data_IF_934176010560
#
_entry.id   IF_934176010560
#
_cell.length_a   1.000
_cell.length_b   1.000
_cell.length_c   1.000
_cell.angle_alpha   90.00
_cell.angle_beta   90.00
_cell.angle_gamma   90.00
#
_symmetry.space_group_name_H-M   'P 1'
#
loop_
_entity.id
_entity.type
_entity.pdbx_description
1 polymer ?
#
# COMPACT_ATOMS: atom_id res chain seq x y z
N UNK A 1 -41.27 -15.90 -6.00
CA UNK A 1 -40.20 -15.18 -5.19
C UNK A 1 -39.96 -13.71 -5.20
N UNK A 2 -39.64 -13.21 -4.27
CA UNK A 2 -39.81 -11.64 -4.35
C UNK A 2 -38.70 -11.39 -5.33
N UNK A 3 -38.41 -10.18 -6.10
CA UNK A 3 -37.05 -9.60 -6.34
C UNK A 3 -35.87 -9.55 -5.35
N UNK A 4 -34.42 -10.45 -5.83
CA UNK A 4 -33.86 -10.24 -4.36
C UNK A 4 -33.05 -8.99 -5.09
N UNK A 5 -33.04 -7.91 -3.81
CA UNK A 5 -32.72 -6.48 -3.32
C UNK A 5 -31.28 -6.54 -4.22
N UNK A 6 -31.26 -5.59 -5.17
CA UNK A 6 -29.79 -5.72 -5.71
C UNK A 6 -28.72 -5.19 -4.70
N UNK A 7 -28.06 -6.47 -4.98
CA UNK A 7 -26.75 -5.82 -3.42
C UNK A 7 -25.83 -4.61 -3.83
N UNK A 8 -25.35 -3.92 -3.10
CA UNK A 8 -24.70 -2.77 -3.13
C UNK A 8 -23.77 -2.96 -3.58
N UNK A 9 -23.44 -2.19 -4.85
CA UNK A 9 -22.30 -2.16 -5.71
C UNK A 9 -22.06 -0.41 -6.22
N UNK A 10 -20.53 -1.07 -5.74
CA UNK A 10 -19.89 0.37 -6.28
C UNK A 10 -18.42 0.50 -5.70
N UNK A 11 -17.58 1.14 -5.87
CA UNK A 11 -16.27 1.32 -5.23
C UNK A 11 -16.20 2.33 -3.77
N UNK A 12 -15.28 2.13 -2.46
CA UNK A 12 -15.59 2.80 -1.69
C UNK A 12 -13.90 3.09 -1.67
N UNK A 13 -13.94 4.30 -1.07
CA UNK A 13 -12.81 5.00 -0.86
C UNK A 13 -12.56 5.12 0.99
N UNK A 14 -11.76 4.35 1.46
CA UNK A 14 -11.81 4.45 2.76
C UNK A 14 -10.51 4.71 3.14
N UNK A 15 -10.51 5.27 4.47
CA UNK A 15 -9.17 6.08 5.01
C UNK A 15 -8.54 4.93 6.01
N UNK A 16 -8.11 3.65 5.59
CA UNK A 16 -7.56 2.79 6.89
C UNK A 16 -7.41 3.54 7.72
N UNK A 17 -7.44 2.85 9.45
CA UNK A 17 -6.19 3.65 10.12
C UNK A 17 -5.24 2.59 10.20
N UNK A 18 -4.58 3.13 11.17
CA UNK A 18 -3.34 2.23 11.55
C UNK A 18 -3.93 1.26 12.29
N UNK A 19 -3.01 -0.04 12.44
CA UNK A 19 -3.90 -1.38 13.42
C UNK A 19 -4.39 -2.54 12.32
N UNK A 20 -5.58 -2.01 11.78
CA UNK A 20 -6.38 -3.08 11.74
C UNK A 20 -5.66 -3.73 9.61
N UNK A 21 -5.72 -4.47 9.52
CA UNK A 21 -5.67 -5.42 8.22
C UNK A 21 -6.48 -4.48 7.20
N UNK A 22 -5.87 -4.75 6.12
CA UNK A 22 -7.00 -4.34 4.65
C UNK A 22 -7.83 -5.84 4.69
N UNK A 23 -7.50 -6.78 5.21
CA UNK A 23 -8.71 -7.79 5.14
C UNK A 23 -9.93 -7.34 6.37
N UNK A 24 -9.34 -7.09 7.45
CA UNK A 24 -9.96 -6.59 9.07
C UNK A 24 -11.15 -5.33 8.20
N UNK A 25 -10.29 -4.63 7.63
CA UNK A 25 -11.78 -3.12 6.80
C UNK A 25 -12.47 -4.14 5.67
N UNK A 26 -12.08 -4.24 4.69
CA UNK A 26 -12.90 -5.68 4.24
C UNK A 26 -13.91 -5.99 4.56
N UNK A 27 -13.68 -6.94 5.89
CA UNK A 27 -14.54 -8.13 6.52
C UNK A 27 -16.25 -6.82 7.08
N UNK A 28 -15.28 -5.62 8.08
CA UNK A 28 -16.43 -4.30 8.02
C UNK A 28 -17.36 -3.94 7.07
N UNK A 29 -16.33 -3.57 6.10
CA UNK A 29 -17.64 -3.26 4.99
C UNK A 29 -18.20 -3.76 3.80
N UNK A 30 -18.40 -5.05 4.16
CA UNK A 30 -18.73 -6.29 3.09
C UNK A 30 -19.72 -6.61 4.82
N UNK A 31 -19.70 -6.61 6.01
CA UNK A 31 -20.79 -6.27 7.09
C UNK A 31 -21.89 -5.28 6.68
N UNK A 32 -21.40 -3.93 6.56
CA UNK A 32 -22.22 -3.03 6.43
C UNK A 32 -23.02 -3.23 4.67
N UNK A 33 -22.45 -3.58 3.89
CA UNK A 33 -23.03 -3.65 2.60
C UNK A 33 -23.97 -4.88 2.27
N UNK A 34 -23.60 -6.02 3.26
CA UNK A 34 -24.02 -7.16 2.83
C UNK A 34 -23.57 -7.69 1.68
N UNK A 35 -22.92 -7.26 1.04
CA UNK A 35 -22.57 -7.56 -0.69
C UNK A 35 -20.99 -8.12 -0.57
N UNK A 36 -20.71 -8.94 -1.53
CA UNK A 36 -19.16 -9.86 -1.58
C UNK A 36 -18.56 -8.39 -1.75
N UNK A 37 -17.08 -8.01 -0.76
CA UNK A 37 -16.13 -7.09 -0.78
C UNK A 37 -15.05 -7.53 -1.53
N UNK A 38 -14.06 -6.87 -1.90
CA UNK A 38 -12.71 -6.95 -2.13
C UNK A 38 -12.03 -5.68 -1.70
N UNK A 39 -10.51 -5.30 -2.40
CA UNK A 39 -9.64 -4.39 -2.40
C UNK A 39 -8.95 -4.35 -3.33
N UNK A 40 -8.37 -3.31 -3.84
CA UNK A 40 -7.62 -2.83 -4.98
C UNK A 40 -6.47 -2.68 -4.50
N UNK A 41 -5.35 -3.49 -3.75
CA UNK A 41 -4.22 -3.43 -3.45
C UNK A 41 -4.36 -2.84 -1.61
N UNK A 42 -3.36 -4.06 -1.20
CA UNK A 42 -3.24 -4.18 -0.09
C UNK A 42 -2.27 -3.35 0.73
N UNK A 43 -2.88 -2.65 1.96
CA UNK A 43 -1.88 -1.84 3.00
C UNK A 43 -1.74 -2.75 3.86
N UNK A 44 -0.67 -2.60 3.92
CA UNK A 44 0.28 -3.29 5.99
C UNK A 44 -0.50 -2.63 7.05
N UNK A 45 -0.63 -3.60 8.10
CA UNK A 45 -1.17 -3.20 9.06
C UNK A 45 -0.86 -1.80 9.49
N UNK A 46 0.53 -1.22 10.01
CA UNK A 46 0.90 0.05 10.87
C UNK A 46 1.02 0.66 9.76
N UNK A 47 0.57 0.33 8.19
CA UNK A 47 0.45 1.38 7.00
C UNK A 47 -1.53 2.25 7.29
N UNK A 48 -1.49 3.32 6.67
CA UNK A 48 -2.58 4.35 7.12
C UNK A 48 -2.86 4.46 5.82
N UNK A 49 -4.30 5.22 5.06
CA UNK A 49 -4.81 5.99 4.25
C UNK A 49 -5.40 5.28 3.09
N UNK A 50 -5.32 5.62 2.00
CA UNK A 50 -6.29 5.34 0.63
C UNK A 50 -6.37 3.66 0.20
N UNK A 51 -7.53 3.19 0.92
CA UNK A 51 -8.09 1.54 0.90
C UNK A 51 -9.37 1.86 -0.33
N UNK A 52 -9.08 1.53 -1.43
CA UNK A 52 -10.06 1.12 -2.63
C UNK A 52 -10.64 -0.18 -2.30
N UNK A 53 -11.79 0.00 -1.79
CA UNK A 53 -12.53 -1.62 -1.91
C UNK A 53 -13.42 -1.74 -2.77
N UNK A 54 -14.04 -2.55 -3.22
CA UNK A 54 -15.06 -2.94 -4.57
C UNK A 54 -15.80 -3.67 -3.88
N UNK A 55 -17.60 -3.36 -3.84
CA UNK A 55 -18.66 -4.17 -3.52
C UNK A 55 -19.66 -4.72 -4.45
N UNK A 56 -19.92 -5.74 -4.53
CA UNK A 56 -20.93 -6.55 -5.08
C UNK A 56 -20.03 -6.89 -6.65
N UNK A 57 -21.03 -6.30 -7.34
CA UNK A 57 -20.72 -7.01 -9.26
C UNK A 57 -19.38 -6.05 -9.08
N UNK A 58 -18.86 -4.83 -8.80
CA UNK A 58 -17.80 -4.09 -9.51
C UNK A 58 -16.63 -4.51 -8.45
N UNK A 59 -16.18 -5.56 -7.90
CA UNK A 59 -15.11 -6.52 -8.05
C UNK A 59 -14.69 -6.65 -9.27
N UNK A 60 -15.28 -6.70 -10.39
CA UNK A 60 -14.77 -7.12 -11.63
C UNK A 60 -14.24 -5.90 -12.49
N UNK A 61 -13.66 -4.41 -11.55
CA UNK A 61 -12.79 -3.60 -11.68
C UNK A 61 -11.73 -3.58 -10.76
N UNK A 62 -11.58 -4.94 -10.52
CA UNK A 62 -10.68 -4.65 -9.54
C UNK A 62 -8.96 -5.27 -10.32
N UNK A 63 -8.98 -5.61 -11.32
CA UNK A 63 -7.59 -5.49 -12.19
C UNK A 63 -7.36 -4.37 -12.85
N UNK A 64 -8.37 -3.54 -12.77
CA UNK A 64 -7.77 -1.99 -13.67
C UNK A 64 -7.79 -0.98 -12.59
N UNK A 65 -8.26 -1.70 -11.31
CA UNK A 65 -7.91 -0.19 -9.98
C UNK A 65 -6.59 -0.54 -9.41
N UNK A 66 -6.31 -1.98 -9.42
CA UNK A 66 -4.37 -2.79 -8.82
C UNK A 66 -4.06 -2.57 -9.91
N UNK A 67 -3.99 -1.94 -11.04
CA UNK A 67 -2.95 -1.60 -11.84
C UNK A 67 -2.58 0.05 -11.75
N UNK A 68 -3.40 0.28 -11.19
CA UNK A 68 -2.85 2.42 -11.05
C UNK A 68 -1.38 2.45 -10.11
N UNK A 69 -0.99 3.48 -10.52
CA UNK A 69 0.09 4.15 -9.37
C UNK A 69 -0.37 4.42 -8.82
N UNK A 70 0.36 4.62 -7.02
CA UNK A 70 0.05 5.10 -6.10
C UNK A 70 0.87 5.80 -5.71
N UNK A 71 0.79 6.80 -4.83
CA UNK A 71 0.79 8.12 -3.82
C UNK A 71 1.85 7.43 -2.46
N UNK A 72 2.40 7.52 -2.11
CA UNK A 72 2.87 7.64 -0.34
C UNK A 72 3.94 8.56 0.45
N UNK A 73 3.14 8.86 1.35
CA UNK A 73 4.01 9.97 2.31
C UNK A 73 4.34 8.72 3.51
N UNK A 74 6.24 8.40 3.39
CA UNK A 74 6.76 7.75 4.42
C UNK A 74 7.85 8.18 5.21
N UNK A 75 7.48 8.16 6.41
CA UNK A 75 8.82 8.28 7.05
C UNK A 75 10.42 6.97 7.31
N UNK A 76 11.17 7.00 6.77
CA UNK A 76 11.93 5.91 7.09
C UNK A 76 12.90 6.42 8.62
N UNK A 77 13.15 5.41 9.68
CA UNK A 77 14.58 5.06 10.15
C UNK A 77 15.69 4.90 9.60
N UNK A 78 16.90 5.42 9.01
CA UNK A 78 17.98 4.68 8.62
C UNK A 78 19.31 4.80 10.07
N UNK A 79 18.70 4.72 10.84
CA UNK A 79 19.86 4.10 12.17
C UNK A 79 19.08 3.19 12.33
N UNK A 80 18.41 1.57 12.08
CA UNK A 80 18.40 0.79 12.32
C UNK A 80 17.41 0.25 11.09
N UNK A 81 17.93 -1.54 10.71
CA UNK A 81 17.10 -2.30 10.50
C UNK A 81 15.99 -2.85 10.87
N UNK A 82 14.33 -3.20 10.60
CA UNK A 82 14.04 -4.62 11.15
C UNK A 82 13.56 -5.70 10.69
N UNK A 83 13.17 -6.72 11.06
CA UNK A 83 13.00 -8.25 10.25
C UNK A 83 11.91 -8.30 9.02
N UNK A 84 11.23 -7.20 9.50
CA UNK A 84 9.82 -6.98 8.58
C UNK A 84 10.14 -5.87 7.90
N UNK A 85 11.08 -4.65 7.70
CA UNK A 85 11.26 -3.49 7.28
C UNK A 85 10.42 -2.33 8.13
N UNK A 86 9.51 -2.40 8.80
CA UNK A 86 8.49 -1.75 9.61
C UNK A 86 8.52 -1.93 10.83
N UNK A 87 7.78 -1.11 11.82
CA UNK A 87 7.79 -0.99 13.19
C UNK A 87 7.44 -2.17 13.87
N UNK A 88 6.61 -3.13 12.91
CA UNK A 88 6.29 -4.30 13.53
C UNK A 88 7.48 -5.58 14.11
N UNK A 89 8.67 -5.13 13.51
CA UNK A 89 9.55 -5.94 13.49
C UNK A 89 10.80 -6.38 14.44
N UNK A 90 11.14 -7.17 14.74
CA UNK A 90 12.54 -6.63 15.73
C UNK A 90 13.74 -6.14 14.84
N UNK A 91 14.09 -5.43 15.85
CA UNK A 91 15.60 -4.52 15.20
C UNK A 91 16.69 -5.45 14.92
N UNK A 92 17.12 -5.73 13.95
CA UNK A 92 18.35 -6.91 13.08
C UNK A 92 19.27 -6.06 13.11
N UNK A 93 19.42 -5.01 13.21
CA UNK A 93 20.79 -4.39 13.26
C UNK A 93 20.69 -2.67 13.31
N UNK A 94 21.77 -2.27 14.00
CA UNK A 94 21.61 -0.68 13.95
C UNK A 94 23.18 -0.24 13.44
N UNK A 95 22.88 1.22 13.07
CA UNK A 95 23.75 1.74 12.00
C UNK A 95 23.91 3.53 12.62
N UNK A 96 24.85 3.99 12.24
CA UNK A 96 24.81 5.64 12.18
C UNK A 96 24.11 5.81 11.32
N UNK A 97 23.45 6.79 11.16
CA UNK A 97 22.59 7.20 10.50
C UNK A 97 23.32 8.22 9.18
N UNK A 98 22.94 8.22 7.85
CA UNK A 98 23.95 8.44 6.73
C UNK A 98 24.01 10.06 6.83
N UNK A 99 24.86 10.84 6.52
CA UNK A 99 24.96 12.41 5.70
C UNK A 99 23.86 12.32 4.88
N UNK A 100 23.16 14.09 5.06
CA UNK A 100 22.20 14.78 3.74
C UNK A 100 23.30 14.26 2.43
N UNK A 101 24.62 13.95 2.39
CA UNK A 101 24.87 13.72 0.69
C UNK A 101 25.31 12.46 0.80
N UNK A 102 25.67 11.51 1.72
CA UNK A 102 25.05 9.93 1.31
C UNK A 102 23.66 9.63 1.25
N UNK A 103 22.56 10.18 2.04
CA UNK A 103 21.49 10.39 1.43
C UNK A 103 21.33 10.37 0.35
N UNK A 104 21.48 11.49 -0.44
CA UNK A 104 21.11 11.84 -1.86
C UNK A 104 21.67 11.18 -2.56
N UNK A 105 22.93 10.19 -2.57
CA UNK A 105 23.53 9.61 -3.14
C UNK A 105 22.65 8.05 -2.96
N UNK A 106 22.33 7.75 -2.48
CA UNK A 106 21.72 6.16 -2.63
C UNK A 106 20.34 6.75 -2.42
N UNK A 107 19.61 7.56 -2.57
CA UNK A 107 18.10 8.28 -3.11
C UNK A 107 18.29 8.09 -4.56
N UNK A 108 19.07 8.81 -5.06
CA UNK A 108 19.29 8.42 -6.42
C UNK A 108 19.07 7.32 -7.73
N UNK A 109 19.68 6.68 -7.43
CA UNK A 109 19.11 5.36 -7.80
C UNK A 109 17.85 4.08 -7.88
N UNK A 110 17.03 5.50 -6.95
CA UNK A 110 15.78 4.64 -6.84
C UNK A 110 14.68 5.26 -7.36
N UNK A 111 15.34 6.40 -8.26
CA UNK A 111 14.49 6.96 -9.73
C UNK A 111 14.42 6.04 -10.80
N UNK A 112 13.17 6.63 -11.01
CA UNK A 112 12.65 5.99 -12.32
C UNK A 112 12.88 4.09 -12.48
N UNK A 113 13.11 3.04 -13.07
CA UNK A 113 13.12 2.29 -13.26
C UNK A 113 13.95 1.32 -12.18
N UNK A 114 13.46 0.23 -10.79
CA UNK A 114 13.86 -0.46 -10.09
C UNK A 114 13.79 -1.62 -10.01
N UNK A 115 14.92 -2.69 -9.05
CA UNK A 115 14.61 -4.04 -9.30
C UNK A 115 15.10 -4.48 -7.60
N UNK A 116 14.05 -4.50 -6.88
CA UNK A 116 14.54 -4.67 -5.29
C UNK A 116 13.83 -6.04 -5.09
N UNK A 117 14.14 -6.58 -3.94
CA UNK A 117 13.81 -7.74 -3.15
C UNK A 117 12.45 -7.13 -2.69
N UNK A 118 11.31 -8.66 -2.87
CA UNK A 118 9.94 -8.49 -2.25
C UNK A 118 10.36 -8.84 -0.41
N UNK A 119 9.99 -7.75 0.27
CA UNK A 119 10.30 -8.11 1.51
C UNK A 119 9.63 -9.06 2.36
N UNK A 120 10.27 -10.31 2.52
CA UNK A 120 9.49 -11.28 3.90
C UNK A 120 8.41 -11.41 4.16
N UNK A 121 7.80 -10.23 4.75
CA UNK A 121 7.04 -10.30 5.57
C UNK A 121 5.85 -9.40 4.94
N UNK A 122 5.65 -10.20 3.41
CA UNK A 122 4.47 -9.54 2.17
C UNK A 122 3.89 -11.53 1.92
N UNK A 123 2.63 -11.12 0.99
CA UNK A 123 1.66 -11.83 0.57
C UNK A 123 2.12 -13.16 -0.60
N UNK A 124 3.28 -12.70 -0.94
CA UNK A 124 3.33 -13.61 -1.99
C UNK A 124 4.18 -14.91 -1.75
N UNK A 125 3.70 -15.86 -2.73
CA UNK A 125 4.09 -17.21 -2.39
C UNK A 125 5.11 -17.84 -3.21
N UNK A 126 6.07 -18.19 -1.94
CA UNK A 126 6.98 -19.24 -2.23
C UNK A 126 7.12 -20.44 -2.39
N UNK A 127 6.78 -21.21 -3.28
CA UNK A 127 6.86 -22.65 -3.35
C UNK A 127 5.36 -23.11 -2.62
N UNK A 128 4.44 -22.46 -3.28
CA UNK A 128 2.88 -22.46 -3.23
C UNK A 128 3.02 -22.19 -1.52
N UNK A 129 3.52 -21.73 -0.59
CA UNK A 129 3.44 -20.92 0.93
C UNK A 129 3.54 -19.65 0.89
N UNK A 130 2.46 -18.73 0.94
CA UNK A 130 2.74 -17.51 1.62
C UNK A 130 3.90 -16.73 2.71
N UNK A 131 4.66 -16.00 2.13
CA UNK A 131 6.08 -16.01 2.47
C UNK A 131 5.92 -15.04 3.85
N UNK A 132 5.25 -14.12 4.15
CA UNK A 132 4.77 -14.28 5.53
C UNK A 132 5.05 -14.90 6.84
N UNK A 133 4.23 -16.37 6.04
CA UNK A 133 4.39 -17.86 7.34
C UNK A 133 5.66 -18.26 7.28
N UNK A 134 6.65 -18.35 6.12
CA UNK A 134 7.46 -19.03 5.83
C UNK A 134 8.80 -18.37 6.95
N UNK A 135 8.41 -16.63 7.00
CA UNK A 135 9.40 -15.60 7.85
C UNK A 135 9.05 -16.48 9.13
N UNK A 136 7.47 -15.85 9.64
CA UNK A 136 7.10 -16.15 11.39
C UNK A 136 7.53 -17.51 11.72
N UNK A 137 7.65 -18.58 10.84
CA UNK A 137 8.78 -19.69 11.16
C UNK A 137 10.26 -19.64 11.06
N UNK A 138 10.29 -18.29 11.10
CA UNK A 138 12.27 -18.51 10.94
C UNK A 138 12.44 -19.40 9.53
N UNK A 139 12.06 -19.63 8.77
CA UNK A 139 12.82 -20.15 7.37
C UNK A 139 13.07 -18.97 6.65
N UNK A 140 14.35 -18.99 6.51
CA UNK A 140 15.14 -18.17 5.39
C UNK A 140 14.80 -18.48 3.86
N UNK A 141 14.30 -17.51 3.18
CA UNK A 141 13.70 -17.99 1.61
C UNK A 141 14.58 -16.83 1.17
N UNK A 142 15.30 -17.35 -0.17
CA UNK A 142 15.52 -16.39 -1.43
C UNK A 142 14.41 -15.42 -1.97
N UNK A 143 13.82 -14.45 -1.96
CA UNK A 143 13.14 -13.12 -2.16
C UNK A 143 13.04 -12.94 -3.18
N UNK A 144 12.40 -12.97 -4.24
CA UNK A 144 12.33 -12.66 -5.75
C UNK A 144 12.35 -11.57 -5.63
N UNK A 145 12.99 -10.39 -7.00
CA UNK A 145 13.08 -9.84 -7.21
C UNK A 145 11.96 -8.76 -8.31
N UNK A 146 11.61 -7.95 -7.49
CA UNK A 146 10.17 -7.41 -7.95
C UNK A 146 10.39 -6.09 -8.75
N UNK A 147 10.76 -5.85 -10.29
CA UNK A 147 10.71 -4.78 -11.17
C UNK A 147 9.98 -3.86 -10.76
N UNK A 148 9.79 -2.88 -10.64
CA UNK A 148 8.83 -2.01 -10.16
C UNK A 148 9.42 -0.21 -11.05
N UNK A 149 8.47 0.62 -11.24
CA UNK A 149 9.21 2.11 -12.00
C UNK A 149 8.36 3.19 -10.54
N UNK A 150 9.35 4.22 -9.91
CA UNK A 150 9.59 5.35 -9.03
C UNK A 150 8.93 6.68 -9.99
N UNK A 151 8.11 6.69 -10.06
CA UNK A 151 7.98 7.74 -11.17
C UNK A 151 7.99 9.36 -10.50
N UNK A 152 8.18 9.31 -9.30
CA UNK A 152 8.56 10.59 -8.21
C UNK A 152 8.93 10.44 -7.01
N UNK A 153 9.94 10.66 -6.84
CA UNK A 153 10.85 10.90 -5.15
C UNK A 153 11.32 11.47 -5.09
N UNK A 154 10.50 12.51 -3.67
CA UNK A 154 10.96 13.63 -3.13
C UNK A 154 11.32 13.74 -1.55
N UNK A 155 12.27 14.29 -1.68
CA UNK A 155 12.96 13.94 -0.15
C UNK A 155 12.62 15.38 0.60
N UNK A 156 11.48 15.08 1.36
CA UNK A 156 10.50 15.98 2.48
C UNK A 156 11.74 16.68 3.36
N UNK A 157 11.69 15.89 4.08
CA UNK A 157 12.78 16.47 5.24
C UNK A 157 13.65 15.43 5.53
N UNK A 158 14.75 15.75 5.95
CA UNK A 158 16.08 14.50 7.17
C UNK A 158 16.44 15.28 8.36
N UNK A 159 16.05 14.56 9.47
CA UNK A 159 16.89 15.29 10.96
C UNK A 159 16.44 13.92 11.20
N UNK A 160 17.74 13.87 12.44
CA UNK A 160 17.60 12.76 12.99
C UNK A 160 17.80 11.21 12.89
N UNK A 161 18.68 11.25 12.29
CA UNK A 161 18.27 9.97 11.17
C UNK A 161 16.72 9.36 10.68
N UNK A 162 15.85 9.97 10.72
CA UNK A 162 15.20 9.64 10.05
C UNK A 162 14.48 11.01 8.48
N UNK A 163 14.43 10.00 7.54
CA UNK A 163 13.93 10.69 6.25
C UNK A 163 12.29 10.45 5.76
N UNK A 164 12.06 11.74 5.70
CA UNK A 164 10.21 12.38 4.86
C UNK A 164 10.39 12.03 3.57
N UNK A 165 9.67 11.05 3.03
CA UNK A 165 9.76 10.92 1.34
C UNK A 165 8.29 11.13 0.89
N UNK A 166 7.79 12.17 -0.19
CA UNK A 166 6.59 11.80 -0.92
C UNK A 166 7.50 10.52 -2.28
N UNK A 167 6.30 9.73 -2.59
CA UNK A 167 6.20 8.83 -3.55
C UNK A 167 5.89 8.42 -3.88
N UNK A 168 5.55 8.68 -5.47
CA UNK A 168 4.85 7.84 -6.66
C UNK A 168 5.38 7.09 -7.32
N UNK A 169 4.75 5.57 -6.91
CA UNK A 169 5.30 4.52 -7.50
C UNK A 169 4.59 3.77 -8.88
N UNK A 170 5.02 2.59 -9.65
CA UNK A 170 4.31 2.04 -9.78
C UNK A 170 3.18 1.04 -9.50
N UNK A 171 2.49 0.25 -9.83
CA UNK A 171 1.43 -0.91 -8.93
C UNK A 171 2.62 -1.89 -8.73
N UNK A 172 2.16 -2.58 -7.20
CA UNK A 172 3.39 -3.82 -7.19
C UNK A 172 4.05 -3.09 -6.06
N UNK A 173 4.68 -1.99 -6.17
CA UNK A 173 5.98 -1.44 -5.80
C UNK A 173 5.57 -1.45 -4.24
N UNK A 174 6.57 -2.53 -3.14
CA UNK A 174 6.84 -2.41 -1.67
C UNK A 174 7.70 -1.03 -1.48
N UNK A 175 7.09 0.09 -0.50
CA UNK A 175 7.76 0.70 -0.05
C UNK A 175 8.62 0.43 1.14
N UNK A 176 8.56 -0.74 1.29
CA UNK A 176 9.63 -1.21 2.39
C UNK A 176 10.55 -1.69 1.80
N UNK A 177 10.62 -2.21 0.68
CA UNK A 177 11.67 -2.73 -0.05
C UNK A 177 12.72 -1.49 -0.58
N UNK A 178 11.91 -0.51 -0.72
CA UNK A 178 12.64 1.01 -0.97
C UNK A 178 13.54 1.74 0.55
N UNK A 179 12.99 1.58 1.49
CA UNK A 179 13.33 1.87 3.19
C UNK A 179 14.48 1.07 3.11
N UNK A 180 14.27 -0.56 2.83
CA UNK A 180 15.64 -1.48 3.10
C UNK A 180 16.83 -1.37 1.94
N UNK A 181 16.71 -0.73 0.76
CA UNK A 181 17.29 -0.57 -0.12
C UNK A 181 18.38 0.92 0.68
N UNK A 182 17.71 2.35 0.83
CA UNK A 182 18.01 3.30 1.76
C UNK A 182 19.41 2.50 2.88
N UNK A 183 18.56 1.30 3.31
CA UNK A 183 19.28 0.67 4.46
C UNK A 183 18.79 1.45 5.96
N UNK A 184 17.24 1.40 5.78
CA UNK A 184 16.44 1.72 7.17
C UNK A 184 15.09 0.37 7.01
N UNK A 185 13.95 0.81 7.98
CA UNK A 185 12.87 0.56 7.86
C UNK A 185 11.80 1.96 7.54
N UNK A 186 10.46 1.66 7.14
CA UNK A 186 9.54 2.22 7.69
C UNK A 186 9.09 2.32 8.67
N UNK A 187 8.87 3.98 9.03
CA UNK A 187 7.98 3.73 10.82
C UNK A 187 6.68 4.73 10.72
N UNK A 188 6.57 5.31 9.52
CA UNK A 188 5.01 5.60 9.19
C UNK A 188 4.99 5.30 7.30
N UNK A 189 3.58 5.24 6.70
CA UNK A 189 3.62 4.61 5.44
C UNK A 189 1.85 5.42 5.57
N UNK A 190 1.85 6.51 4.42
CA UNK A 190 0.43 6.65 4.38
C UNK A 190 0.13 6.32 2.98
N UNK A 191 -0.45 5.79 2.17
CA UNK A 191 -0.96 5.94 1.07
C UNK A 191 -1.93 7.19 0.86
N UNK A 192 -1.63 7.85 0.32
CA UNK A 192 -2.52 9.22 -0.47
C UNK A 192 -3.24 9.06 -1.21
N UNK A 193 -2.86 8.45 -2.61
CA UNK A 193 -3.34 8.25 -3.81
C UNK A 193 -3.64 6.81 -5.20
N UNK A 194 -4.74 6.74 -5.50
CA UNK A 194 -4.33 5.36 -6.18
C UNK A 194 -5.27 5.88 -7.56
N UNK A 195 -4.12 6.07 -8.42
CA UNK A 195 -4.61 6.77 -9.76
C UNK A 195 -5.29 8.53 -9.58
N UNK A 196 -6.45 8.49 -10.13
CA UNK A 196 -7.22 9.88 -9.76
C UNK A 196 -8.13 9.65 -8.31
N UNK A 197 -8.24 8.85 -7.33
CA UNK A 197 -8.54 8.99 -6.19
C UNK A 197 -7.56 9.06 -5.16
N UNK A 198 -8.06 10.08 -4.39
CA UNK A 198 -7.53 10.62 -3.19
C UNK A 198 -8.22 10.04 -1.91
N UNK A 199 -7.23 10.16 -0.64
CA UNK A 199 -7.69 10.32 1.09
C UNK A 199 -8.49 10.94 0.85
N UNK A 200 -8.31 12.12 0.75
CA UNK A 200 -8.97 13.42 1.10
C UNK A 200 -10.70 13.50 0.84
N UNK A 201 -10.99 12.17 -0.24
CA UNK A 201 -12.41 12.30 -0.76
C UNK A 201 -12.70 10.54 0.21
N UNK A 202 -11.77 10.48 1.30
CA UNK A 202 -12.33 8.73 1.62
C UNK A 202 -12.96 9.06 3.16
N UNK A 203 -13.86 7.97 3.62
CA UNK A 203 -14.33 8.06 4.88
C UNK A 203 -13.18 6.64 5.62
N UNK A 204 -14.09 7.21 6.87
CA UNK A 204 -13.16 5.98 7.91
C UNK A 204 -13.77 4.77 7.40
N UNK A 205 -13.78 3.58 7.67
CA UNK A 205 -14.22 2.59 8.26
C UNK A 205 -15.72 2.60 9.05
N UNK A 206 -15.41 2.96 10.06
CA UNK A 206 -16.91 3.77 11.34
C UNK A 206 -18.22 4.64 10.39
N UNK A 207 -17.27 5.59 10.23
CA UNK A 207 -18.00 6.63 9.18
C UNK A 207 -18.98 5.65 7.55
N UNK A 208 -18.62 4.87 7.42
CA UNK A 208 -18.75 4.51 5.67
C UNK A 208 -20.11 4.31 6.23
N UNK A 209 -20.69 4.12 5.16
CA UNK A 209 -22.05 4.01 4.74
C UNK A 209 -22.65 3.19 3.34
N UNK A 210 -23.38 2.23 2.94
CA UNK A 210 -23.45 2.46 1.58
C UNK A 210 -23.78 3.13 0.54
N UNK A 211 -24.26 4.48 0.88
CA UNK A 211 -24.74 5.57 0.56
C UNK A 211 -23.26 6.06 -0.46
N UNK A 212 -22.16 5.93 0.58
CA UNK A 212 -20.62 6.04 -0.24
C UNK A 212 -19.98 5.54 -1.33
N UNK A 213 -20.86 4.47 -1.42
CA UNK A 213 -20.11 3.62 -2.97
C UNK A 213 -20.24 4.60 -4.19
N UNK A 214 -19.30 4.84 -5.09
CA UNK A 214 -19.36 5.44 -5.85
C UNK A 214 -19.55 4.07 -7.05
N UNK A 215 -20.60 5.05 -8.06
CA UNK A 215 -20.88 4.43 -9.21
C UNK A 215 -19.72 3.75 -10.09
N UNK A 216 -19.82 2.68 -11.02
CA UNK A 216 -19.11 2.10 -11.74
C UNK A 216 -19.18 3.42 -12.91
N UNK A 217 -20.14 4.00 -13.48
CA UNK A 217 -19.65 5.35 -14.20
C UNK A 217 -19.01 6.32 -13.68
N UNK A 218 -19.08 6.60 -12.49
CA UNK A 218 -18.35 7.29 -11.65
C UNK A 218 -16.87 7.43 -11.34
N UNK A 219 -16.47 5.98 -11.40
CA UNK A 219 -15.18 5.19 -11.58
C UNK A 219 -14.20 5.96 -12.62
N UNK A 220 -15.19 5.11 -13.82
CA UNK A 220 -14.82 5.28 -14.99
C UNK A 220 -14.64 6.40 -15.75
N UNK A 221 -15.49 7.05 -15.19
CA UNK A 221 -15.04 8.89 -15.52
C UNK A 221 -14.52 9.73 -14.92
N UNK A 222 -13.82 9.17 -13.70
CA UNK A 222 -12.62 9.51 -12.96
C UNK A 222 -11.40 9.21 -13.94
N UNK A 223 -11.38 7.98 -14.62
CA UNK A 223 -10.18 7.04 -14.80
C UNK A 223 -9.86 7.58 -16.12
N UNK A 224 -10.99 8.18 -16.90
CA UNK A 224 -10.93 8.54 -18.53
C UNK A 224 -10.76 10.20 -17.95
N UNK A 225 -10.82 10.77 -17.04
CA UNK A 225 -10.40 11.99 -16.78
C UNK A 225 -8.88 11.99 -16.43
N UNK A 226 -7.90 10.83 -16.11
CA UNK A 226 -7.03 10.85 -15.60
C UNK A 226 -5.90 9.92 -16.95
N UNK A 227 -6.51 10.38 -17.69
CA UNK A 227 -5.72 9.22 -19.40
C UNK A 227 -5.73 8.03 -18.78
N UNK A 228 -6.15 7.41 -18.12
CA UNK A 228 -5.71 6.14 -17.44
C UNK A 228 -7.40 5.37 -18.21
N UNK A 229 -7.26 4.83 -19.47
CA UNK A 229 -8.77 4.06 -19.81
C UNK A 229 -7.93 2.93 -20.87
#
# INVERSE_FOLDING_TARGET
VPPRALEPAGVALVDKPRGPSSFAVVAEIRRKTGARTGHAGTLDPFATGLLVLLSGRSTKLAPELVGLDKRYFTEIDLSARTSTGDPEGEVVARQEPPTEGELAAKVEPLRGDIELPIPAASAVKIGGERAYKLARRGVEVEMPLRRSTVRALEVIAYSDGVVSLDLTVSSGTYVRAIADALGGHCVSLRRTEVGPFSVANAVTPEAFVPECLLSEASVRAALAAAGVA
#
